data_IF_104964477194
#
_entry.id   IF_104964477194
#
_cell.length_a   1.000
_cell.length_b   1.000
_cell.length_c   1.000
_cell.angle_alpha   90.00
_cell.angle_beta   90.00
_cell.angle_gamma   90.00
#
_symmetry.space_group_name_H-M   'P 1'
#
loop_
_entity.id
_entity.type
_entity.pdbx_description
1 polymer ?
#
# COMPACT_ATOMS: atom_id res chain seq x y z
N UNK A 1 -7.89 -42.18 11.36
CA UNK A 1 -7.80 -41.35 10.08
C UNK A 1 -8.45 -39.93 10.12
N UNK A 2 -7.65 -38.88 10.89
CA UNK A 2 -7.58 -37.92 11.16
C UNK A 2 -8.66 -36.97 10.25
N UNK A 3 -10.43 -36.44 10.44
CA UNK A 3 -10.79 -35.54 10.09
C UNK A 3 -9.73 -33.94 9.15
N UNK A 4 -10.04 -34.14 8.37
CA UNK A 4 -9.49 -33.36 7.54
C UNK A 4 -9.80 -31.21 8.09
N UNK A 5 -10.16 -30.50 8.57
CA UNK A 5 -10.18 -29.26 8.66
C UNK A 5 -9.82 -28.53 7.84
N UNK A 6 -10.15 -28.59 6.24
CA UNK A 6 -9.53 -27.71 5.22
C UNK A 6 -10.66 -26.50 5.58
N UNK A 7 -9.63 -25.25 6.33
CA UNK A 7 -10.43 -23.89 6.24
C UNK A 7 -9.15 -23.01 5.58
N UNK A 8 -10.55 -21.89 4.79
CA UNK A 8 -9.93 -20.87 4.30
C UNK A 8 -9.70 -19.43 5.48
N UNK A 9 -8.65 -18.26 5.49
CA UNK A 9 -8.38 -17.48 6.04
C UNK A 9 -8.16 -16.39 5.59
N UNK A 10 -9.04 -14.94 5.78
CA UNK A 10 -7.94 -13.62 5.57
C UNK A 10 -7.81 -12.98 6.75
N UNK A 11 -6.45 -13.21 6.72
CA UNK A 11 -5.48 -12.56 8.20
C UNK A 11 -5.35 -11.24 7.51
N UNK A 12 -5.36 -10.07 8.59
CA UNK A 12 -5.00 -8.65 8.46
C UNK A 12 -3.38 -8.68 9.31
N UNK A 13 -2.77 -8.17 8.50
CA UNK A 13 -1.33 -7.29 8.77
C UNK A 13 -1.12 -6.24 8.48
N UNK A 14 -0.23 -5.95 9.94
CA UNK A 14 0.33 -4.13 9.34
C UNK A 14 1.96 -4.87 9.59
N UNK A 15 2.80 -3.65 8.24
CA UNK A 15 4.35 -4.35 8.49
C UNK A 15 5.17 -2.94 8.19
N UNK A 16 6.56 -3.39 8.46
CA UNK A 16 6.95 -1.77 8.21
C UNK A 16 7.88 -2.43 7.06
N UNK A 17 7.81 -1.91 5.87
CA UNK A 17 8.52 -2.32 4.60
C UNK A 17 10.06 -2.39 4.38
N UNK A 18 10.27 -1.43 5.56
CA UNK A 18 11.72 -0.84 5.51
C UNK A 18 12.92 -2.02 5.30
N UNK A 19 12.45 -3.30 5.71
CA UNK A 19 14.19 -3.79 5.54
C UNK A 19 13.06 -4.77 4.52
N UNK A 20 12.61 -4.80 3.16
CA UNK A 20 11.96 -5.59 2.65
C UNK A 20 11.70 -5.34 0.83
N UNK A 21 11.89 -6.21 0.37
CA UNK A 21 12.06 -5.90 -0.97
C UNK A 21 10.31 -6.48 -1.57
N UNK A 22 9.28 -5.73 -0.78
CA UNK A 22 8.09 -5.92 -1.33
C UNK A 22 7.41 -6.22 -0.62
N UNK A 23 5.90 -6.72 -1.15
CA UNK A 23 5.36 -7.87 -0.39
C UNK A 23 5.49 -9.36 -1.32
N UNK A 24 5.65 -9.08 -2.51
CA UNK A 24 6.12 -10.23 -3.57
C UNK A 24 7.33 -11.17 -3.23
N UNK A 25 7.94 -12.25 -2.87
CA UNK A 25 8.66 -13.29 -2.96
C UNK A 25 9.69 -13.01 -4.47
N UNK A 26 10.96 -12.24 -4.72
CA UNK A 26 11.92 -12.44 -5.45
C UNK A 26 13.05 -12.70 -5.10
N UNK A 27 13.60 -12.79 -6.14
CA UNK A 27 15.72 -12.77 -5.95
C UNK A 27 16.31 -11.74 -5.52
N UNK A 28 15.83 -10.34 -5.52
CA UNK A 28 16.41 -9.09 -4.27
C UNK A 28 15.92 -9.22 -3.18
N UNK A 29 15.87 -9.94 -2.59
CA UNK A 29 16.41 -9.84 -0.87
C UNK A 29 15.00 -10.48 -0.38
N UNK A 30 14.55 -10.13 1.35
CA UNK A 30 13.90 -10.29 1.85
C UNK A 30 12.46 -10.49 1.27
N UNK A 31 11.31 -10.51 1.09
CA UNK A 31 9.79 -10.24 0.97
C UNK A 31 8.87 -10.51 2.23
N UNK A 32 7.94 -9.61 2.46
CA UNK A 32 6.62 -9.79 3.23
C UNK A 32 5.99 -11.16 3.19
N UNK A 33 5.84 -11.57 1.64
CA UNK A 33 5.07 -13.11 1.71
C UNK A 33 5.97 -14.02 2.19
N UNK A 34 6.70 -13.91 1.78
CA UNK A 34 8.16 -15.05 2.39
C UNK A 34 8.27 -15.31 4.07
N UNK A 35 8.28 -14.39 4.62
CA UNK A 35 8.16 -14.44 5.86
C UNK A 35 7.07 -15.09 6.67
N UNK A 36 5.79 -14.35 6.28
CA UNK A 36 4.50 -14.60 6.70
C UNK A 36 4.02 -16.02 5.75
N UNK A 37 4.70 -16.55 5.12
CA UNK A 37 4.59 -18.07 4.27
C UNK A 37 5.82 -18.61 5.71
N UNK A 38 6.82 -18.90 6.05
CA UNK A 38 7.84 -19.20 7.15
C UNK A 38 6.78 -19.14 8.19
N UNK A 39 6.02 -17.87 8.59
CA UNK A 39 5.29 -17.84 10.31
C UNK A 39 4.34 -19.33 9.92
N UNK A 40 3.37 -19.19 8.44
CA UNK A 40 2.21 -20.01 8.82
C UNK A 40 2.97 -21.73 9.19
N UNK A 41 4.03 -21.75 7.76
CA UNK A 41 4.36 -23.39 7.73
C UNK A 41 5.00 -23.61 9.24
N UNK A 42 5.51 -22.49 10.01
CA UNK A 42 5.72 -22.98 11.38
C UNK A 42 4.95 -23.05 12.35
N UNK A 43 3.57 -22.31 12.30
CA UNK A 43 2.87 -22.73 12.83
C UNK A 43 1.86 -23.66 12.70
N UNK A 44 1.46 -24.34 11.14
CA UNK A 44 0.45 -25.29 10.87
C UNK A 44 1.28 -26.59 10.28
N UNK A 45 2.57 -26.64 10.65
CA UNK A 45 3.46 -27.98 10.15
C UNK A 45 4.23 -27.98 9.03
N UNK A 46 3.37 -27.29 8.46
CA UNK A 46 3.40 -27.96 6.13
C UNK A 46 3.46 -26.58 6.01
N UNK A 47 3.68 -26.67 4.37
CA UNK A 47 4.36 -25.57 3.89
C UNK A 47 2.59 -24.81 3.00
N UNK A 48 2.69 -23.50 3.66
CA UNK A 48 1.41 -23.14 3.88
C UNK A 48 1.60 -21.68 2.87
N UNK A 49 1.35 -21.46 1.83
CA UNK A 49 1.37 -20.36 0.94
C UNK A 49 0.04 -19.48 1.25
N UNK A 50 0.74 -18.10 0.70
CA UNK A 50 -0.13 -16.75 1.02
C UNK A 50 -0.33 -16.10 0.01
N UNK A 51 -1.73 -15.49 -0.14
CA UNK A 51 -2.11 -14.57 -1.06
C UNK A 51 -2.68 -13.68 -0.81
N UNK A 52 -1.78 -12.24 -0.79
CA UNK A 52 -1.95 -11.10 -0.83
C UNK A 52 -3.06 -10.36 -1.21
N UNK A 53 -3.60 -9.29 -1.08
CA UNK A 53 -4.76 -8.37 -1.70
C UNK A 53 -4.15 -7.99 -2.67
N UNK A 54 -2.50 -7.23 -2.64
CA UNK A 54 -2.20 -6.05 -3.60
C UNK A 54 -0.73 -7.02 -3.38
N UNK A 55 0.09 -5.97 -4.35
CA UNK A 55 1.95 -6.00 -4.32
C UNK A 55 2.03 -4.38 -3.38
N UNK A 56 3.22 -4.26 -2.76
CA UNK A 56 3.58 -2.92 -2.06
C UNK A 56 5.06 -3.11 -2.82
N UNK A 57 5.63 -2.05 -2.99
CA UNK A 57 7.33 -1.89 -3.52
C UNK A 57 7.73 -2.09 -2.46
N UNK A 58 9.35 -2.26 -2.67
CA UNK A 58 10.41 -2.11 -1.72
C UNK A 58 10.18 -1.45 -1.08
N UNK A 59 10.34 -1.20 0.82
CA UNK A 59 10.21 -0.17 0.85
C UNK A 59 9.19 0.41 1.67
N UNK A 60 7.84 -0.16 1.14
CA UNK A 60 6.63 0.32 1.39
C UNK A 60 5.54 -0.72 2.31
N UNK A 61 5.58 0.51 3.54
CA UNK A 61 4.78 -0.13 4.74
C UNK A 61 3.34 0.02 4.46
N UNK A 62 2.45 -1.37 5.17
CA UNK A 62 0.96 -1.72 5.17
C UNK A 62 0.63 -1.08 7.00
N UNK A 63 -0.34 -0.79 6.82
CA UNK A 63 -1.12 -0.25 7.88
C UNK A 63 -2.23 -1.96 8.59
N UNK A 64 -2.76 -1.88 6.89
CA UNK A 64 -4.17 -2.86 6.70
C UNK A 64 -3.69 -3.66 5.75
N UNK A 65 -3.10 -4.78 6.03
CA UNK A 65 -3.11 -5.62 4.71
C UNK A 65 -3.59 -7.00 4.63
N UNK A 66 -4.48 -7.37 3.87
CA UNK A 66 -5.34 -8.66 3.91
C UNK A 66 -4.64 -9.63 3.11
N UNK A 67 -4.33 -10.78 3.88
CA UNK A 67 -3.71 -12.44 3.25
C UNK A 67 -4.50 -13.43 3.54
N UNK A 68 -4.52 -13.82 2.37
CA UNK A 68 -5.26 -15.24 2.21
C UNK A 68 -4.55 -16.55 2.65
N UNK A 69 -5.10 -17.18 3.09
CA UNK A 69 -4.53 -19.04 3.29
C UNK A 69 -5.30 -19.85 3.40
N UNK A 70 -4.69 -20.88 3.14
CA UNK A 70 -5.62 -22.72 3.52
C UNK A 70 -4.68 -23.09 4.69
N UNK A 71 -5.51 -23.41 5.26
CA UNK A 71 -4.66 -24.44 6.62
C UNK A 71 -5.84 -25.76 7.31
N UNK A 72 -5.17 -26.80 7.41
CA UNK A 72 -5.79 -27.82 7.57
C UNK A 72 -5.67 -27.40 9.59
N UNK A 73 -6.69 -27.29 10.14
CA UNK A 73 -6.51 -26.84 11.86
C UNK A 73 -7.89 -26.44 12.30
N UNK A 74 -7.85 -27.12 13.76
CA UNK A 74 -8.99 -27.24 14.52
C UNK A 74 -8.24 -25.57 15.45
N UNK A 75 -7.53 -25.01 15.40
CA UNK A 75 -7.49 -23.90 15.64
C UNK A 75 -8.37 -23.10 15.83
N UNK A 76 -9.22 -22.23 16.90
CA UNK A 76 -10.32 -21.42 17.25
C UNK A 76 -9.83 -19.98 15.76
N UNK A 77 -10.53 -19.30 15.38
CA UNK A 77 -10.39 -18.31 14.44
C UNK A 77 -9.57 -17.36 15.50
N UNK A 78 -9.81 -17.01 16.50
CA UNK A 78 -9.64 -15.83 16.78
C UNK A 78 -8.72 -15.96 17.53
N UNK A 79 -7.97 -16.93 17.44
CA UNK A 79 -6.15 -17.52 18.31
C UNK A 79 -5.50 -17.14 17.12
N UNK A 80 -5.78 -17.37 15.90
CA UNK A 80 -4.17 -17.80 14.99
C UNK A 80 -3.52 -16.21 15.03
N UNK A 81 -4.37 -15.23 15.12
CA UNK A 81 -3.22 -14.09 14.79
C UNK A 81 -2.34 -14.09 16.08
N UNK A 82 -2.64 -14.43 17.40
CA UNK A 82 -1.65 -14.32 18.03
C UNK A 82 -0.80 -15.49 18.66
N UNK A 83 -1.32 -16.75 17.91
CA UNK A 83 -0.16 -18.08 17.72
C UNK A 83 0.67 -17.78 16.58
N UNK A 84 0.33 -17.23 15.44
CA UNK A 84 1.05 -16.80 14.38
C UNK A 84 2.25 -15.89 14.27
N UNK A 85 1.67 -14.40 15.70
CA UNK A 85 2.81 -13.57 15.91
C UNK A 85 3.69 -14.06 16.28
N UNK A 86 3.83 -15.21 17.12
CA UNK A 86 4.74 -15.84 17.94
C UNK A 86 6.18 -16.17 16.86
N UNK A 87 5.72 -16.42 15.42
CA UNK A 87 6.84 -17.05 14.09
C UNK A 87 7.02 -15.98 13.42
N UNK A 88 6.35 -14.19 13.99
CA UNK A 88 6.34 -14.16 12.84
C UNK A 88 7.61 -12.44 13.25
N UNK A 89 7.84 -11.71 12.42
CA UNK A 89 9.14 -10.90 12.61
C UNK A 89 8.72 -9.73 13.15
N UNK A 90 9.45 -9.18 14.35
CA UNK A 90 8.53 -7.75 15.33
C UNK A 90 8.02 -6.23 14.03
N UNK A 91 8.63 -6.58 12.60
CA UNK A 91 8.42 -5.68 11.76
C UNK A 91 6.77 -6.39 11.15
N UNK A 92 6.77 -7.24 11.33
CA UNK A 92 4.90 -7.92 10.57
C UNK A 92 4.45 -8.38 11.28
N UNK A 93 3.18 -7.93 11.97
CA UNK A 93 2.37 -8.70 12.91
C UNK A 93 0.92 -8.56 12.71
N UNK A 94 0.40 -9.81 12.72
CA UNK A 94 -1.21 -10.57 12.66
C UNK A 94 -2.14 -9.35 13.43
N UNK A 95 -3.10 -9.37 13.63
CA UNK A 95 -3.64 -8.48 14.52
C UNK A 95 -5.63 -8.76 14.28
N UNK A 96 -5.99 -9.16 12.76
CA UNK A 96 -7.67 -9.40 12.36
C UNK A 96 -7.47 -10.67 11.62
N UNK A 97 -8.23 -11.80 11.70
CA UNK A 97 -8.61 -12.91 11.02
C UNK A 97 -10.18 -13.03 10.79
N UNK A 98 -10.75 -12.92 9.79
CA UNK A 98 -11.90 -13.77 9.40
C UNK A 98 -11.60 -15.17 8.68
N UNK A 99 -13.04 -16.58 9.13
CA UNK A 99 -12.70 -17.41 8.21
C UNK A 99 -13.95 -16.89 7.15
N UNK A 100 -13.06 -18.04 5.93
CA UNK A 100 -14.29 -17.41 4.37
C UNK A 100 -14.64 -18.57 4.09
N UNK A 101 -15.04 -18.75 2.85
CA UNK A 101 -15.63 -19.99 1.69
C UNK A 101 -13.87 -20.20 1.58
N UNK A 102 -14.14 -21.81 0.97
CA UNK A 102 -12.95 -22.42 0.74
C UNK A 102 -12.72 -21.65 -0.96
N UNK A 103 -13.64 -21.33 -1.81
CA UNK A 103 -13.84 -20.88 -3.35
C UNK A 103 -13.67 -19.38 -2.69
N UNK A 104 -13.20 -18.39 -2.22
CA UNK A 104 -13.33 -17.33 -1.65
C UNK A 104 -12.07 -16.65 -2.50
N UNK A 105 -11.85 -15.83 -3.50
CA UNK A 105 -10.65 -14.86 -4.09
C UNK A 105 -10.58 -13.92 -3.17
N UNK A 106 -9.38 -13.71 -2.54
CA UNK A 106 -9.27 -12.51 -2.21
C UNK A 106 -9.27 -10.99 -2.80
N UNK A 107 -7.89 -10.97 -4.63
CA UNK A 107 -8.11 -10.20 -5.00
C UNK A 107 -9.34 -10.47 -5.43
N UNK A 108 -10.13 -10.28 -6.33
CA UNK A 108 -11.16 -10.15 -6.83
C UNK A 108 -12.06 -9.67 -6.03
N UNK A 109 -12.49 -9.41 -4.57
CA UNK A 109 -13.45 -9.10 -3.79
C UNK A 109 -12.27 -7.57 -2.91
N UNK A 110 -11.25 -7.59 -3.58
CA UNK A 110 -10.67 -5.82 -3.11
C UNK A 110 -11.68 -4.73 -4.21
N UNK A 111 -12.10 -4.49 -3.07
CA UNK A 111 -12.94 -2.59 -3.52
C UNK A 111 -12.03 -1.77 -4.06
N UNK A 112 -11.52 -1.91 -2.99
CA UNK A 112 -10.51 -0.14 -3.35
C UNK A 112 -9.46 0.04 -2.06
N UNK A 113 -8.30 0.20 -2.06
CA UNK A 113 -7.12 0.86 -1.64
C UNK A 113 -6.77 2.20 -1.46
N UNK A 114 -6.47 2.54 0.01
CA UNK A 114 -6.25 3.91 0.17
C UNK A 114 -5.14 4.01 0.64
N UNK A 115 -4.18 4.84 0.25
CA UNK A 115 -2.29 4.83 0.22
C UNK A 115 -2.39 6.35 1.57
N UNK A 116 -1.60 7.40 1.97
CA UNK A 116 -0.74 7.43 2.33
C UNK A 116 0.59 8.13 2.52
N UNK A 117 1.07 9.37 1.69
CA UNK A 117 2.35 9.37 1.71
C UNK A 117 2.10 10.70 2.45
N UNK A 118 3.38 10.53 3.58
CA UNK A 118 3.85 11.24 4.74
C UNK A 118 4.72 12.57 3.96
N UNK A 119 5.01 13.95 3.91
CA UNK A 119 5.40 14.96 3.96
C UNK A 119 5.91 15.79 4.75
N UNK A 120 6.90 16.28 5.26
CA UNK A 120 6.94 17.50 6.45
C UNK A 120 7.62 18.61 5.76
N UNK A 121 7.66 19.75 5.94
CA UNK A 121 7.99 21.48 5.88
C UNK A 121 9.05 21.49 6.86
N UNK A 122 10.29 21.67 6.21
CA UNK A 122 11.56 22.01 7.63
C UNK A 122 12.57 22.25 6.63
N UNK A 123 13.21 23.51 7.18
CA UNK A 123 14.51 24.14 6.83
C UNK A 123 15.28 22.69 7.04
N UNK A 124 15.20 22.00 8.18
CA UNK A 124 16.42 20.83 8.97
C UNK A 124 16.05 19.68 8.64
N UNK A 125 16.74 18.77 8.74
CA UNK A 125 16.52 17.18 8.52
C UNK A 125 15.86 16.82 10.13
N UNK A 126 14.37 16.44 10.33
CA UNK A 126 14.25 16.23 11.58
C UNK A 126 13.84 14.51 11.76
N UNK A 127 15.13 13.64 12.57
CA UNK A 127 16.11 12.49 12.62
C UNK A 127 13.99 11.37 13.41
N UNK A 128 13.55 12.74 13.90
CA UNK A 128 12.47 11.32 14.47
C UNK A 128 11.24 11.69 13.50
N UNK A 129 11.19 12.65 12.01
CA UNK A 129 10.14 12.21 11.31
C UNK A 129 10.51 11.76 10.05
N UNK A 130 11.61 12.18 9.69
CA UNK A 130 12.59 11.56 8.46
C UNK A 130 12.48 10.04 7.99
N UNK A 131 12.39 9.23 8.55
CA UNK A 131 12.20 8.05 8.57
C UNK A 131 10.78 7.42 7.53
N UNK A 132 10.14 7.74 7.97
CA UNK A 132 8.70 8.08 7.62
C UNK A 132 8.04 9.48 6.99
N UNK A 133 8.80 9.88 6.44
CA UNK A 133 7.94 11.22 5.47
C UNK A 133 8.96 12.03 4.84
N UNK A 134 8.61 12.77 3.84
CA UNK A 134 9.29 13.15 2.82
C UNK A 134 9.79 14.41 3.38
N UNK A 135 10.93 15.17 3.26
CA UNK A 135 10.93 16.09 3.56
C UNK A 135 11.20 17.44 2.55
N UNK A 136 10.50 18.48 2.77
CA UNK A 136 10.20 19.41 1.19
C UNK A 136 10.25 20.89 2.10
N UNK A 137 10.84 22.20 1.40
CA UNK A 137 11.40 23.36 2.62
C UNK A 137 9.84 23.92 2.24
N UNK A 138 9.34 24.38 1.21
CA UNK A 138 7.94 24.79 1.30
C UNK A 138 6.90 24.17 0.44
N UNK A 139 5.74 24.59 0.46
CA UNK A 139 4.48 23.46 0.19
C UNK A 139 3.72 24.55 0.37
N UNK A 140 3.13 25.21 -1.05
CA UNK A 140 1.50 25.68 -0.98
C UNK A 140 0.39 24.75 -0.93
N UNK A 141 -0.20 24.87 0.33
CA UNK A 141 -0.89 23.83 0.56
C UNK A 141 -2.35 24.00 -0.27
N UNK A 142 -2.74 25.13 -0.70
CA UNK A 142 -3.75 24.82 -1.33
C UNK A 142 -3.57 24.91 -3.14
N UNK A 143 -2.84 25.32 -3.58
CA UNK A 143 -2.51 24.59 -5.17
C UNK A 143 -2.33 22.90 -5.32
N UNK A 144 -1.73 21.97 -4.05
CA UNK A 144 -1.82 21.25 -3.49
C UNK A 144 -3.43 20.65 -3.50
N UNK A 145 -4.13 21.05 -2.42
CA UNK A 145 -5.32 20.53 -2.52
C UNK A 145 -6.03 20.72 -4.10
N UNK A 146 -6.10 21.76 -4.54
CA UNK A 146 -6.73 22.01 -5.89
C UNK A 146 -6.18 21.19 -6.99
N UNK A 147 -4.63 20.85 -7.16
CA UNK A 147 -4.19 19.54 -7.41
C UNK A 147 -4.86 18.34 -7.51
N UNK A 148 -5.12 17.94 -6.08
CA UNK A 148 -5.72 16.90 -5.67
C UNK A 148 -7.58 16.69 -6.03
N UNK A 149 -7.99 17.99 -5.89
CA UNK A 149 -9.48 17.62 -6.67
C UNK A 149 -9.85 17.69 -8.04
N UNK A 150 -8.27 17.75 -9.07
CA UNK A 150 -8.38 17.72 -10.45
C UNK A 150 -7.94 16.14 -10.52
N UNK A 151 -7.74 15.13 -9.18
CA UNK A 151 -7.69 13.55 -9.48
C UNK A 151 -8.61 13.03 -9.06
N UNK A 152 -9.98 13.31 -8.49
CA UNK A 152 -10.54 12.54 -8.35
C UNK A 152 -11.49 12.11 -9.38
N UNK A 153 -11.95 11.33 -9.46
CA UNK A 153 -12.61 10.76 -10.71
C UNK A 153 -11.80 9.41 -11.69
N UNK A 154 -12.37 9.14 -12.84
CA UNK A 154 -11.52 8.08 -14.06
C UNK A 154 -10.37 9.00 -14.85
N UNK A 155 -9.29 8.75 -14.32
CA UNK A 155 -8.28 9.15 -15.01
C UNK A 155 -7.52 8.43 -15.88
N UNK A 156 -6.53 8.78 -17.04
CA UNK A 156 -5.57 8.02 -17.28
C UNK A 156 -4.27 8.26 -16.70
N UNK A 157 -3.76 7.60 -15.72
CA UNK A 157 -2.41 8.08 -15.15
C UNK A 157 -1.56 7.65 -16.02
N UNK A 158 -1.22 7.01 -17.08
CA UNK A 158 0.14 7.00 -18.13
C UNK A 158 1.29 8.06 -17.70
N UNK A 159 0.80 9.56 -17.37
CA UNK A 159 2.27 10.39 -16.55
C UNK A 159 2.56 9.96 -15.64
N UNK A 160 1.94 9.05 -14.69
CA UNK A 160 2.04 8.48 -13.05
C UNK A 160 2.59 7.60 -13.39
N UNK A 161 3.07 6.81 -13.88
CA UNK A 161 3.62 4.85 -14.28
C UNK A 161 4.96 5.02 -14.61
N UNK A 162 5.57 3.96 -13.80
CA UNK A 162 7.22 4.22 -14.26
C UNK A 162 6.84 2.80 -15.77
N UNK A 163 7.16 3.13 -16.91
CA UNK A 163 7.75 2.64 -18.19
C UNK A 163 8.43 1.40 -18.22
N UNK A 164 7.27 0.32 -18.41
CA UNK A 164 7.82 -1.19 -18.73
C UNK A 164 7.20 -1.83 -17.51
N UNK A 165 6.58 -1.03 -16.17
CA UNK A 165 5.91 -1.88 -15.70
C UNK A 165 4.58 -3.01 -15.78
N UNK A 166 4.70 -3.81 -14.74
CA UNK A 166 3.62 -4.76 -14.70
C UNK A 166 2.34 -4.02 -14.09
N UNK A 167 1.30 -3.57 -15.08
CA UNK A 167 0.05 -3.19 -14.86
C UNK A 167 -0.88 -3.28 -16.40
N UNK A 168 -2.31 -3.88 -15.56
CA UNK A 168 -3.55 -4.45 -16.09
C UNK A 168 -4.07 -2.90 -17.28
N UNK A 169 -3.88 -2.21 -17.14
CA UNK A 169 -4.22 -0.68 -17.43
C UNK A 169 -4.10 0.89 -16.44
N UNK A 170 -3.09 1.91 -17.01
CA UNK A 170 -3.37 3.00 -16.81
C UNK A 170 -4.61 3.84 -16.18
N UNK A 171 -5.61 3.25 -16.51
CA UNK A 171 -7.15 3.65 -16.49
C UNK A 171 -7.32 3.34 -15.10
N UNK A 172 -7.50 4.26 -13.92
CA UNK A 172 -7.69 3.55 -12.63
C UNK A 172 -9.15 5.04 -12.37
N UNK A 173 -9.93 4.76 -11.22
CA UNK A 173 -10.48 5.09 -10.70
C UNK A 173 -10.66 5.80 -9.37
N UNK A 174 -10.24 7.52 -9.14
CA UNK A 174 -9.59 8.03 -7.86
C UNK A 174 -11.15 8.33 -7.30
N UNK A 175 -11.67 7.64 -5.70
CA UNK A 175 -12.99 7.72 -5.11
C UNK A 175 -12.44 8.92 -4.26
N UNK A 176 -11.61 9.41 -3.66
CA UNK A 176 -10.77 10.60 -3.48
C UNK A 176 -9.75 10.39 -2.68
N UNK A 177 -8.91 11.90 -2.78
CA UNK A 177 -8.13 12.59 -2.72
C UNK A 177 -7.71 13.54 -2.04
N UNK A 178 -7.12 13.89 -0.87
CA UNK A 178 -6.96 14.72 0.40
C UNK A 178 -5.56 15.52 0.49
N UNK A 179 -5.27 16.36 1.25
CA UNK A 179 -4.28 16.32 1.83
C UNK A 179 -5.03 17.36 3.72
N UNK A 180 -4.35 16.23 4.75
CA UNK A 180 -4.45 16.59 6.33
C UNK A 180 -3.32 17.00 6.75
N UNK A 181 -3.48 18.06 7.27
CA UNK A 181 -2.20 18.55 8.52
C UNK A 181 -2.14 17.80 9.51
N UNK A 182 -1.41 17.45 9.93
CA UNK A 182 -0.76 17.09 11.27
C UNK A 182 0.65 17.71 11.94
N UNK A 183 0.13 18.74 12.45
CA UNK A 183 1.43 19.66 13.21
C UNK A 183 2.06 19.86 11.44
N UNK A 184 3.57 19.84 11.57
CA UNK A 184 4.05 20.26 10.06
C UNK A 184 4.33 18.87 9.17
N UNK A 185 4.01 17.58 9.35
CA UNK A 185 3.19 16.72 8.62
C UNK A 185 2.30 17.19 8.00
N UNK A 186 2.35 16.81 6.83
CA UNK A 186 0.98 16.56 5.78
C UNK A 186 1.07 15.25 4.98
N UNK A 187 0.01 14.73 4.87
CA UNK A 187 -0.57 13.57 4.53
C UNK A 187 -1.20 13.70 3.32
N UNK A 188 -0.52 13.56 1.72
CA UNK A 188 -1.64 13.10 1.16
C UNK A 188 -2.20 11.82 0.99
N UNK A 189 -3.35 11.83 0.96
CA UNK A 189 -4.50 10.51 1.25
C UNK A 189 -5.20 10.23 -0.15
N UNK A 190 -4.96 8.97 -1.08
CA UNK A 190 -5.33 9.17 -1.98
C UNK A 190 -6.04 7.41 -2.07
N UNK A 191 -7.19 7.48 -2.77
CA UNK A 191 -8.09 6.17 -2.74
C UNK A 191 -8.62 5.73 -3.98
N UNK A 192 -8.50 4.36 -4.50
CA UNK A 192 -9.06 4.13 -5.68
C UNK A 192 -9.24 2.95 -5.86
N UNK A 193 -9.49 2.34 -6.92
CA UNK A 193 -9.82 1.00 -7.32
C UNK A 193 -8.14 0.06 -7.31
N UNK A 194 -7.40 0.81 -7.60
CA UNK A 194 -5.45 0.28 -7.64
C UNK A 194 -4.88 1.12 -8.34
N UNK A 195 -3.77 0.81 -8.14
CA UNK A 195 -2.36 1.77 -8.65
C UNK A 195 -1.33 0.80 -9.41
N UNK A 196 -0.78 1.61 -10.11
CA UNK A 196 0.13 0.40 -10.97
C UNK A 196 2.01 0.81 -10.06
N UNK A 197 2.41 0.48 -10.53
CA UNK A 197 4.31 0.26 -10.06
C UNK A 197 4.33 1.83 -9.53
N UNK A 198 4.76 2.51 -8.24
CA UNK A 198 5.53 3.62 -8.33
C UNK A 198 4.33 4.69 -8.03
N UNK A 199 3.11 4.33 -8.78
CA UNK A 199 1.79 5.11 -9.05
C UNK A 199 2.10 6.56 -7.57
N UNK A 200 1.19 5.92 -6.55
CA UNK A 200 1.20 6.55 -5.82
C UNK A 200 2.67 7.91 -5.40
N UNK A 201 3.27 7.13 -5.68
CA UNK A 201 5.08 7.90 -5.63
C UNK A 201 4.99 8.54 -6.32
N UNK A 202 4.86 8.73 -7.22
CA UNK A 202 4.88 9.75 -8.78
C UNK A 202 4.04 11.00 -8.64
N UNK A 203 2.70 10.30 -8.13
CA UNK A 203 1.55 11.91 -8.21
C UNK A 203 1.98 12.49 -6.85
N UNK A 204 2.49 11.88 -5.68
CA UNK A 204 2.94 12.45 -4.60
C UNK A 204 4.14 13.44 -4.78
N UNK A 205 5.39 13.06 -5.71
CA UNK A 205 6.24 13.57 -6.13
C UNK A 205 6.15 15.25 -7.38
N UNK A 206 4.62 14.89 -8.26
CA UNK A 206 4.14 15.65 -8.58
C UNK A 206 3.56 17.10 -7.70
N UNK A 207 2.83 16.12 -7.29
CA UNK A 207 2.08 17.50 -5.80
C UNK A 207 3.04 18.00 -5.08
N UNK A 208 4.30 17.44 -4.92
CA UNK A 208 5.24 18.41 -4.32
C UNK A 208 5.39 19.73 -5.18
N UNK A 209 6.18 19.22 -6.18
CA UNK A 209 6.37 20.18 -7.30
C UNK A 209 5.50 21.02 -7.78
N UNK A 210 4.48 21.27 -7.77
CA UNK A 210 2.96 21.73 -7.58
C UNK A 210 2.57 22.63 -6.54
N UNK A 211 3.27 22.12 -5.44
CA UNK A 211 3.24 22.97 -4.37
C UNK A 211 4.48 23.85 -4.07
N UNK A 212 5.60 23.38 -4.43
CA UNK A 212 6.53 24.52 -4.66
C UNK A 212 6.61 25.12 -5.84
N UNK A 213 5.58 25.00 -6.92
CA UNK A 213 5.28 26.04 -7.98
C UNK A 213 4.35 27.28 -7.58
N UNK A 214 3.18 26.65 -6.63
CA UNK A 214 1.97 27.23 -6.06
C UNK A 214 1.21 26.99 -7.78
N UNK A 215 1.70 26.54 -8.24
CA UNK A 215 0.54 26.62 -9.81
C UNK A 215 -0.57 24.89 -10.15
N UNK A 216 -1.68 24.86 -9.61
CA UNK A 216 -2.17 23.85 -9.85
C UNK A 216 -2.53 23.51 -11.12
N UNK A 217 -2.88 24.46 -11.89
CA UNK A 217 -3.37 24.00 -13.67
C UNK A 217 -2.43 23.33 -13.91
N UNK A 218 -0.86 23.43 -13.29
CA UNK A 218 -0.06 22.35 -14.25
C UNK A 218 -0.31 20.89 -14.27
N UNK A 219 -1.07 20.20 -13.17
CA UNK A 219 -1.18 19.10 -12.61
C UNK A 219 -1.58 18.34 -13.62
N UNK A 220 -3.10 19.44 -14.18
CA UNK A 220 -3.70 18.80 -15.19
C UNK A 220 -2.79 18.82 -16.70
N UNK A 221 -2.12 19.49 -16.91
CA UNK A 221 -1.31 19.39 -18.07
C UNK A 221 -0.62 18.09 -17.92
N UNK A 222 0.19 17.99 -17.07
CA UNK A 222 1.03 16.80 -16.52
C UNK A 222 0.54 15.95 -16.86
N UNK A 223 -0.91 15.69 -15.86
CA UNK A 223 -2.21 14.20 -16.11
C UNK A 223 -2.26 13.98 -17.35
N UNK A 224 -2.94 15.11 -18.17
CA UNK A 224 -3.20 14.77 -19.81
C UNK A 224 -2.39 14.38 -21.17
N UNK A 225 -0.99 14.97 -20.28
CA UNK A 225 0.38 14.68 -21.54
C UNK A 225 0.66 13.08 -21.49
N UNK A 226 0.38 12.15 -20.19
CA UNK A 226 0.51 11.26 -20.78
C UNK A 226 2.33 10.89 -20.47
N UNK A 227 3.06 11.73 -20.15
CA UNK A 227 4.43 12.03 -20.51
C UNK A 227 4.80 11.75 -18.95
N UNK A 228 5.56 10.45 -18.36
CA UNK A 228 6.05 10.43 -17.43
C UNK A 228 7.46 11.13 -16.84
N UNK A 229 8.11 11.55 -17.93
CA UNK A 229 9.35 13.23 -17.91
C UNK A 229 8.72 14.54 -17.61
N UNK A 230 7.18 14.52 -17.30
CA UNK A 230 6.76 15.84 -17.28
C UNK A 230 6.06 15.91 -15.66
N UNK A 231 6.03 14.98 -14.99
CA UNK A 231 5.49 14.03 -13.73
C UNK A 231 6.75 14.64 -13.00
N UNK A 232 6.48 15.12 -11.78
CA UNK A 232 7.74 14.95 -10.64
C UNK A 232 8.46 13.73 -10.55
N UNK A 233 9.32 13.68 -9.29
CA UNK A 233 10.50 12.65 -9.00
C UNK A 233 9.43 11.52 -8.96
N UNK A 234 9.84 10.14 -8.85
CA UNK A 234 9.46 9.41 -7.83
C UNK A 234 9.73 9.70 -6.53
N UNK A 235 9.05 9.53 -5.41
CA UNK A 235 9.51 9.92 -4.05
C UNK A 235 9.92 8.53 -3.72
N UNK A 236 10.63 8.62 -2.29
CA UNK A 236 11.31 7.20 -1.86
C UNK A 236 10.23 6.37 -0.52
N UNK A 237 10.09 5.23 -1.05
CA UNK A 237 8.86 4.34 -0.15
C UNK A 237 9.17 4.81 1.14
N UNK A 238 9.76 5.54 2.25
CA UNK A 238 9.79 5.38 3.23
C UNK A 238 8.22 6.25 3.91
N UNK A 239 8.18 7.23 3.17
CA UNK A 239 6.80 8.28 3.27
C UNK A 239 5.79 7.81 2.84
N UNK A 240 5.07 6.23 2.25
CA UNK A 240 4.08 5.78 1.66
C UNK A 240 3.98 4.24 2.63
N UNK A 241 2.32 4.52 3.46
CA UNK A 241 1.97 4.13 3.64
C UNK A 241 1.10 3.23 3.11
N UNK A 242 0.80 1.88 2.77
CA UNK A 242 -1.36 1.21 2.27
C UNK A 242 -1.73 1.23 3.53
N UNK A 243 -2.56 2.08 3.80
CA UNK A 243 -2.71 2.69 5.01
C UNK A 243 -4.50 1.59 5.22
N UNK A 244 -5.65 1.20 3.66
CA UNK A 244 -6.51 0.42 4.20
C UNK A 244 -6.76 -0.49 2.83
N UNK A 245 -7.38 -1.66 2.78
CA UNK A 245 -7.68 -2.50 1.86
C UNK A 245 -9.22 -2.98 1.83
N UNK A 246 -9.94 -2.16 1.38
CA UNK A 246 -11.48 -2.84 1.40
C UNK A 246 -11.42 -3.73 1.10
N UNK A 247 -12.27 -5.15 1.60
CA UNK A 247 -12.54 -6.01 1.03
C UNK A 247 -14.23 -6.60 1.12
N UNK A 248 -14.98 -6.97 0.22
CA UNK A 248 -15.96 -7.52 0.25
C UNK A 248 -15.86 -9.26 0.41
N UNK A 249 -16.98 -9.21 1.45
CA UNK A 249 -16.65 -10.81 1.77
C UNK A 249 -18.30 -11.11 1.67
N UNK A 250 -19.38 -10.82 1.05
CA UNK A 250 -20.74 -11.03 0.43
C UNK A 250 -20.00 -12.28 -1.02
N UNK A 251 -21.07 -13.34 -1.26
CA UNK A 251 -21.07 -14.44 -2.04
C UNK A 251 -21.48 -13.62 -3.43
#
# INVERSE_FOLDING_TARGET
>A
MGRIFMRKFVITIQYNGKNYCGWQKNDNGKSIQEEVEKALSSLFGVNTEAVGASRTDSGVSAKEYPVCFVADTKLPTNRIPFKLNRFLPKDIQAYKVKEVDLDFNLRKSVLKKTYVYSIYVSEHTLPLINPTAYKVDNLDEQAVKKALGYLVGKHDLTAFVTPGGDYTTPVKNIYSASLEQDGIVYKIKICGDGFGYNTIRIIAGTLVKIGQSGNAEDFVKIMQSKNRQNAGITLPPKGLVLESVEVTYQK
#
